data_IF_813272190734
#
_entry.id   IF_813272190734
#
_cell.length_a   1.000
_cell.length_b   1.000
_cell.length_c   1.000
_cell.angle_alpha   90.00
_cell.angle_beta   90.00
_cell.angle_gamma   90.00
#
_symmetry.space_group_name_H-M   'P 1'
#
loop_
_entity.id
_entity.type
_entity.pdbx_description
1 polymer ?
#
# COMPACT_ATOMS: atom_id res chain seq x y z
N UNK A 1 4.54 20.04 -17.43
CA UNK A 1 4.80 21.45 -17.50
C UNK A 1 6.24 21.84 -16.98
N UNK A 2 6.91 21.49 -15.96
CA UNK A 2 8.17 21.19 -15.49
C UNK A 2 9.07 21.09 -16.44
N UNK A 3 9.21 20.12 -17.66
CA UNK A 3 9.95 20.00 -18.54
C UNK A 3 9.95 20.80 -19.50
N UNK A 4 9.07 21.26 -19.96
CA UNK A 4 8.87 22.42 -21.21
C UNK A 4 9.51 23.43 -20.20
N UNK A 5 9.04 24.22 -19.28
CA UNK A 5 9.36 25.35 -18.37
C UNK A 5 11.12 25.62 -18.08
N UNK A 6 11.97 24.51 -18.65
CA UNK A 6 13.49 24.28 -18.23
C UNK A 6 14.38 24.62 -19.70
N UNK A 7 13.26 24.92 -21.14
CA UNK A 7 13.62 24.81 -22.18
C UNK A 7 14.37 26.77 -22.40
N UNK A 8 15.05 27.13 -22.75
CA UNK A 8 15.29 28.96 -22.68
C UNK A 8 15.38 28.49 -24.19
N UNK A 9 14.88 28.30 -25.20
CA UNK A 9 14.49 28.79 -26.48
C UNK A 9 12.84 28.15 -26.69
N UNK A 10 12.33 28.65 -26.30
CA UNK A 10 10.33 28.07 -26.73
C UNK A 10 10.53 28.67 -28.11
N UNK A 11 9.59 27.82 -29.08
CA UNK A 11 9.29 28.24 -30.40
C UNK A 11 7.79 29.10 -29.86
N UNK A 12 7.28 29.85 -31.12
CA UNK A 12 6.00 30.62 -30.67
C UNK A 12 4.53 29.61 -30.54
N UNK A 13 5.02 28.27 -31.22
CA UNK A 13 3.55 27.26 -31.03
C UNK A 13 3.98 26.64 -29.49
N UNK A 14 5.21 26.17 -29.05
CA UNK A 14 5.72 26.17 -27.62
C UNK A 14 5.28 26.93 -26.59
N UNK A 15 5.53 28.27 -26.77
CA UNK A 15 4.98 29.47 -25.89
C UNK A 15 3.36 29.19 -25.71
N UNK A 16 2.76 29.39 -27.28
CA UNK A 16 1.18 29.04 -26.67
C UNK A 16 0.89 27.95 -26.18
N UNK A 17 1.12 26.50 -26.45
CA UNK A 17 0.61 24.91 -26.02
C UNK A 17 0.93 25.77 -24.10
N UNK A 18 2.32 25.82 -23.99
CA UNK A 18 2.56 26.55 -22.61
C UNK A 18 1.12 27.36 -22.02
N UNK A 19 1.23 28.45 -22.64
CA UNK A 19 0.20 29.46 -21.54
C UNK A 19 -1.57 28.86 -21.51
N UNK A 20 -1.63 27.45 -22.77
CA UNK A 20 -2.74 27.07 -22.60
C UNK A 20 -2.73 26.36 -21.48
N UNK A 21 -1.17 25.43 -21.30
CA UNK A 21 -1.50 24.44 -20.35
C UNK A 21 -1.50 25.11 -18.88
N UNK A 22 -0.77 26.33 -18.56
CA UNK A 22 -0.80 27.61 -17.51
C UNK A 22 -2.41 27.60 -17.07
N UNK A 23 -3.12 27.52 -18.02
CA UNK A 23 -4.57 28.45 -18.16
C UNK A 23 -5.06 26.72 -17.33
N UNK A 24 -4.93 25.55 -18.01
CA UNK A 24 -5.59 24.57 -17.75
C UNK A 24 -5.13 24.18 -16.06
N UNK A 25 -4.14 24.30 -15.63
CA UNK A 25 -3.44 23.85 -14.41
C UNK A 25 -4.27 25.17 -13.25
N UNK A 26 -4.44 25.90 -14.07
CA UNK A 26 -4.85 27.40 -12.97
C UNK A 26 -6.40 26.63 -12.93
N UNK A 27 -7.54 26.30 -13.85
CA UNK A 27 -8.41 26.28 -13.57
C UNK A 27 -8.66 24.49 -12.83
N UNK A 28 -7.45 23.81 -12.72
CA UNK A 28 -7.65 22.71 -12.42
C UNK A 28 -7.24 22.92 -10.79
N UNK A 29 -6.19 23.70 -10.49
CA UNK A 29 -5.95 23.87 -9.07
C UNK A 29 -6.86 24.67 -8.44
N UNK A 30 -8.02 25.39 -9.14
CA UNK A 30 -9.07 26.06 -8.55
C UNK A 30 -10.17 25.35 -7.99
N UNK A 31 -10.57 24.04 -8.78
CA UNK A 31 -11.45 22.95 -9.14
C UNK A 31 -11.19 22.15 -7.73
N UNK A 32 -9.26 21.89 -7.61
CA UNK A 32 -8.84 21.03 -6.09
C UNK A 32 -9.05 21.91 -4.96
N UNK A 33 -8.67 23.27 -4.97
CA UNK A 33 -8.90 23.72 -3.64
C UNK A 33 -10.71 23.99 -3.81
N UNK A 34 -11.27 24.15 -4.28
CA UNK A 34 -13.03 23.99 -3.80
C UNK A 34 -13.14 22.34 -3.36
N UNK A 35 -12.66 21.57 -4.28
CA UNK A 35 -12.82 20.26 -3.76
C UNK A 35 -12.15 19.99 -2.15
N UNK A 36 -11.28 20.56 -1.89
CA UNK A 36 -10.39 20.48 -0.54
C UNK A 36 -11.26 21.13 0.76
N UNK A 37 -12.16 22.31 0.19
CA UNK A 37 -12.59 22.98 0.79
C UNK A 37 -14.05 22.36 1.60
N UNK A 38 -14.64 21.84 0.67
CA UNK A 38 -16.02 20.94 0.17
C UNK A 38 -15.82 19.04 0.94
N UNK A 39 -15.07 18.73 0.82
CA UNK A 39 -14.51 17.27 0.77
C UNK A 39 -14.71 17.04 2.19
N UNK A 40 -16.02 15.51 1.94
CA UNK A 40 -16.07 15.43 3.51
C UNK A 40 -15.88 13.65 3.45
N UNK A 41 -15.05 12.87 4.25
CA UNK A 41 -14.80 12.07 4.67
C UNK A 41 -16.50 10.81 4.70
N UNK A 42 -17.41 11.02 5.15
CA UNK A 42 -18.75 10.54 5.11
C UNK A 42 -18.95 10.15 3.61
N UNK A 43 -18.95 10.72 2.63
CA UNK A 43 -18.65 10.36 1.23
C UNK A 43 -18.17 9.22 0.79
N UNK A 44 -17.43 8.30 1.25
CA UNK A 44 -16.76 7.17 1.26
C UNK A 44 -17.67 6.03 2.22
N UNK A 45 -18.74 6.05 2.70
CA UNK A 45 -19.79 5.29 3.27
C UNK A 45 -20.51 5.27 2.05
N UNK A 46 -20.80 5.47 1.12
CA UNK A 46 -21.57 5.35 -0.16
C UNK A 46 -20.81 4.19 -0.44
N UNK A 47 -19.74 4.16 -0.86
CA UNK A 47 -18.75 3.24 -1.76
C UNK A 47 -18.10 2.38 -0.74
N UNK A 48 -18.14 2.05 0.85
CA UNK A 48 -18.46 0.67 1.61
C UNK A 48 -19.35 0.08 1.22
N UNK A 49 -20.41 0.80 1.38
CA UNK A 49 -22.04 0.50 1.27
C UNK A 49 -21.85 -0.40 -0.06
N UNK A 50 -21.88 0.06 -1.11
CA UNK A 50 -21.96 -0.36 -2.37
C UNK A 50 -20.58 -1.46 -2.21
N UNK A 51 -19.05 -1.82 -1.87
CA UNK A 51 -18.49 -2.76 -1.70
C UNK A 51 -19.32 -3.81 -1.15
N UNK A 52 -19.95 -3.56 0.54
CA UNK A 52 -20.92 -4.52 1.26
C UNK A 52 -21.85 -5.27 0.72
N UNK A 53 -22.57 -4.77 -0.06
CA UNK A 53 -23.46 -5.14 -0.87
C UNK A 53 -22.81 -6.35 -1.87
N UNK A 54 -22.25 -5.53 -2.37
CA UNK A 54 -21.00 -7.04 -3.23
C UNK A 54 -21.15 -7.68 -2.56
N UNK A 55 -20.63 -8.09 -1.46
CA UNK A 55 -20.40 -9.28 -0.31
C UNK A 55 -18.99 -8.88 -0.03
N UNK A 56 -18.17 -7.99 -0.55
CA UNK A 56 -16.21 -7.18 -0.46
C UNK A 56 -16.27 -6.23 0.82
N UNK A 57 -15.47 -6.67 1.91
CA UNK A 57 -14.97 -5.48 2.77
C UNK A 57 -13.85 -5.11 2.27
N UNK A 58 -13.73 -4.11 2.75
CA UNK A 58 -12.59 -3.50 2.87
C UNK A 58 -12.39 -3.17 3.66
N UNK A 59 -10.71 -3.42 4.28
CA UNK A 59 -9.94 -3.71 5.20
C UNK A 59 -8.93 -2.90 5.15
N UNK A 60 -8.18 -2.11 3.88
CA UNK A 60 -7.37 -1.22 4.27
C UNK A 60 -7.21 -0.50 3.06
N UNK A 61 -6.78 0.93 3.34
CA UNK A 61 -6.97 2.15 2.47
C UNK A 61 -5.63 2.80 2.88
N UNK A 62 -4.87 2.72 0.74
CA UNK A 62 -3.68 3.21 0.89
C UNK A 62 -4.14 4.88 0.56
N UNK A 63 -4.14 5.73 0.68
CA UNK A 63 -3.79 7.43 0.48
C UNK A 63 -2.76 8.03 0.32
N UNK A 64 -1.66 7.15 -0.09
CA UNK A 64 -0.42 7.51 -0.14
C UNK A 64 0.00 8.76 -0.18
N UNK A 65 -0.75 9.58 -1.46
CA UNK A 65 -0.96 11.17 -1.13
C UNK A 65 -0.31 12.00 -0.23
N UNK A 66 -1.75 11.64 0.38
CA UNK A 66 -2.25 12.29 1.80
C UNK A 66 -1.33 12.02 3.20
N UNK A 67 -1.19 11.13 3.05
CA UNK A 67 0.05 10.29 4.44
C UNK A 67 1.42 11.06 4.60
N UNK A 68 1.76 11.33 3.05
CA UNK A 68 3.28 11.38 3.15
C UNK A 68 3.88 12.95 3.85
N UNK A 69 5.10 12.88 4.18
CA UNK A 69 5.70 14.10 4.94
C UNK A 69 5.59 15.39 3.82
N UNK A 70 5.40 16.20 4.55
CA UNK A 70 4.91 17.69 4.50
C UNK A 70 3.56 17.88 4.11
N UNK A 71 2.31 16.92 3.97
CA UNK A 71 1.18 17.67 4.42
C UNK A 71 0.52 18.25 5.50
N UNK A 72 -0.21 18.86 5.84
CA UNK A 72 -0.78 19.49 6.57
C UNK A 72 -1.89 18.05 7.70
N UNK A 73 -1.56 18.47 8.35
CA UNK A 73 -2.26 17.52 9.67
C UNK A 73 -4.40 17.24 9.56
N UNK A 74 -4.71 18.29 8.62
CA UNK A 74 -5.78 18.14 8.39
C UNK A 74 -6.10 17.57 6.84
N UNK A 75 -5.17 17.16 6.24
CA UNK A 75 -5.04 16.57 4.76
C UNK A 75 -4.84 14.80 5.25
N UNK A 76 -3.73 14.62 6.47
CA UNK A 76 -3.06 13.40 7.38
C UNK A 76 -5.13 12.87 8.20
N UNK A 77 -5.32 13.88 8.74
CA UNK A 77 -6.86 13.48 9.74
C UNK A 77 -7.85 13.64 8.54
N UNK A 78 -8.10 13.97 7.23
CA UNK A 78 -9.22 13.42 6.38
C UNK A 78 -8.76 12.32 6.01
N UNK A 79 -7.76 11.93 5.44
CA UNK A 79 -7.25 10.54 4.87
C UNK A 79 -7.47 9.09 5.84
N UNK A 80 -7.32 9.62 7.16
CA UNK A 80 -7.43 8.94 8.08
C UNK A 80 -9.32 8.53 8.30
N UNK A 81 -9.80 9.78 8.60
CA UNK A 81 -11.53 9.41 8.49
C UNK A 81 -12.12 8.75 7.62
N UNK A 82 -11.45 9.02 6.14
CA UNK A 82 -11.91 8.35 4.69
C UNK A 82 -11.84 6.62 5.26
N UNK A 83 -10.48 6.80 5.41
CA UNK A 83 -10.30 4.72 6.02
C UNK A 83 -11.18 4.25 6.52
N UNK A 84 -11.48 5.13 7.63
CA UNK A 84 -12.57 4.69 9.15
C UNK A 84 -13.98 4.75 8.10
N UNK A 85 -14.61 5.62 7.24
CA UNK A 85 -15.52 5.72 6.77
C UNK A 85 -15.71 4.84 5.96
N UNK A 86 -14.63 4.23 5.36
CA UNK A 86 -14.65 2.85 4.76
C UNK A 86 -14.54 1.82 5.33
N UNK A 87 -15.12 1.63 6.11
CA UNK A 87 -15.07 0.76 7.07
C UNK A 87 -13.08 -0.32 7.18
N UNK A 88 -12.12 0.28 6.88
CA UNK A 88 -10.77 -0.08 6.81
C UNK A 88 -10.40 0.05 8.31
N UNK A 89 -9.94 -0.98 8.71
CA UNK A 89 -9.09 -0.91 9.95
C UNK A 89 -7.68 -0.53 9.88
N UNK A 90 -7.28 0.23 8.92
CA UNK A 90 -6.22 0.61 8.93
C UNK A 90 -5.92 1.57 7.32
N UNK A 91 -5.18 2.78 7.56
CA UNK A 91 -4.54 3.23 6.49
C UNK A 91 -2.76 3.12 6.12
N UNK A 92 -2.69 2.46 5.02
CA UNK A 92 -1.30 2.11 4.57
C UNK A 92 -0.39 3.00 3.72
N UNK A 93 0.94 3.31 4.35
CA UNK A 93 1.57 4.37 3.88
C UNK A 93 3.11 3.13 3.69
N UNK A 94 3.91 3.96 2.84
CA UNK A 94 5.48 3.20 3.09
C UNK A 94 6.18 3.91 4.08
N UNK A 95 6.97 2.73 4.92
CA UNK A 95 7.88 3.09 6.73
C UNK A 95 8.13 4.47 5.94
N UNK A 96 8.08 5.85 6.21
CA UNK A 96 8.77 6.98 6.63
C UNK A 96 10.41 6.82 7.08
N UNK A 97 11.61 7.39 6.11
CA UNK A 97 12.14 7.23 6.40
C UNK A 97 13.04 8.15 7.38
N UNK A 98 12.10 9.02 7.68
CA UNK A 98 12.11 10.35 8.94
C UNK A 98 11.43 9.91 10.30
N UNK A 99 11.35 9.11 11.05
CA UNK A 99 10.49 8.76 12.56
C UNK A 99 10.14 9.87 12.97
N UNK A 100 10.21 11.47 12.76
CA UNK A 100 9.52 11.73 13.02
C UNK A 100 8.44 11.97 12.59
N UNK A 101 8.16 11.36 11.14
CA UNK A 101 6.94 11.25 10.27
C UNK A 101 6.11 10.20 11.09
N UNK A 102 6.95 9.42 11.08
CA UNK A 102 5.81 7.92 11.63
C UNK A 102 5.41 8.26 13.24
N UNK A 103 5.92 8.93 13.85
CA UNK A 103 5.45 9.19 15.32
C UNK A 103 4.38 10.24 14.84
N UNK A 104 4.38 11.41 13.99
CA UNK A 104 3.32 12.29 14.10
C UNK A 104 1.77 11.28 13.42
N UNK A 105 2.42 10.20 12.22
CA UNK A 105 1.49 9.44 11.76
C UNK A 105 0.69 8.21 13.13
N UNK A 106 1.28 7.91 13.32
CA UNK A 106 0.90 7.19 14.79
C UNK A 106 0.42 8.03 15.60
N UNK A 107 0.42 9.20 16.29
CA UNK A 107 -0.46 10.20 16.99
C UNK A 107 -2.16 10.85 16.53
N UNK A 108 -1.76 10.57 15.20
CA UNK A 108 -2.94 11.22 14.12
C UNK A 108 -3.65 9.85 14.12
N UNK A 109 -3.48 8.72 13.56
CA UNK A 109 -3.69 7.34 13.69
C UNK A 109 -4.82 7.28 14.84
N UNK A 110 -3.57 7.18 15.88
CA UNK A 110 -4.60 7.35 17.55
C UNK A 110 -6.24 7.92 17.84
N UNK A 111 -5.53 9.46 17.55
CA UNK A 111 -6.76 10.33 17.73
C UNK A 111 -7.93 10.40 16.60
N UNK A 112 -7.69 9.81 15.42
CA UNK A 112 -8.88 9.15 14.48
C UNK A 112 -9.46 7.46 14.90
N UNK A 113 -8.58 6.97 16.02
CA UNK A 113 -9.20 5.35 16.39
C UNK A 113 -8.83 4.59 15.18
N UNK A 114 -8.13 4.86 14.62
CA UNK A 114 -7.70 3.98 13.30
C UNK A 114 -6.28 3.64 13.30
N UNK A 115 -5.95 2.53 12.60
CA UNK A 115 -4.35 2.32 12.27
C UNK A 115 -3.65 2.92 11.33
N UNK A 116 -1.78 3.10 11.87
CA UNK A 116 -0.95 3.31 10.33
C UNK A 116 -0.48 1.77 9.76
N UNK A 117 -0.54 1.28 8.75
CA UNK A 117 -0.02 0.29 8.49
C UNK A 117 1.26 0.51 7.82
N UNK A 118 2.54 -0.10 8.03
CA UNK A 118 3.52 0.41 6.91
C UNK A 118 4.47 -0.38 6.02
N UNK A 119 4.20 -0.03 5.20
CA UNK A 119 5.04 -1.12 3.72
C UNK A 119 5.90 -0.98 3.38
N UNK A 120 6.82 -1.75 2.94
CA UNK A 120 7.68 -1.59 2.16
C UNK A 120 8.31 -2.65 1.29
N UNK A 121 9.39 -2.45 1.03
CA UNK A 121 10.14 -3.10 -0.53
C UNK A 121 11.46 -3.83 0.01
N UNK A 122 12.51 -3.49 -0.73
CA UNK A 122 13.37 -4.53 -0.38
C UNK A 122 14.24 -4.17 0.45
N UNK A 123 14.21 -2.56 1.21
CA UNK A 123 14.68 -2.42 2.62
C UNK A 123 14.12 -3.28 3.59
N UNK A 124 13.25 -3.83 3.28
CA UNK A 124 12.88 -4.84 4.89
C UNK A 124 13.43 -5.46 5.41
N UNK A 125 14.32 -6.15 6.63
CA UNK A 125 14.31 -6.56 7.50
C UNK A 125 14.15 -6.88 8.95
N UNK A 126 14.10 -7.83 9.26
CA UNK A 126 13.23 -8.23 10.63
C UNK A 126 13.14 -6.94 11.75
N UNK A 127 14.16 -6.09 11.56
CA UNK A 127 14.65 -4.98 12.85
C UNK A 127 14.25 -3.40 12.02
N UNK A 128 13.67 -3.49 10.95
CA UNK A 128 13.87 -2.26 10.12
C UNK A 128 12.13 -1.37 10.92
N UNK A 129 11.10 -2.16 11.27
CA UNK A 129 10.25 -1.79 11.82
C UNK A 129 10.22 -1.22 13.37
N UNK A 130 11.40 -1.29 13.66
CA UNK A 130 11.57 -1.20 15.22
C UNK A 130 10.93 0.27 16.11
N UNK A 131 11.63 0.86 15.72
CA UNK A 131 11.72 2.24 15.88
C UNK A 131 9.96 2.85 15.90
N UNK A 132 9.69 2.59 14.33
CA UNK A 132 7.79 2.92 14.37
C UNK A 132 7.03 2.24 15.03
N UNK A 133 7.16 1.00 15.44
CA UNK A 133 6.40 0.17 16.18
C UNK A 133 6.52 0.73 17.55
N UNK A 134 8.05 1.09 18.81
CA UNK A 134 7.99 1.98 19.59
C UNK A 134 6.87 3.10 19.74
N UNK A 135 7.16 3.92 18.72
CA UNK A 135 6.45 4.99 19.28
C UNK A 135 5.35 5.44 19.27
N UNK A 136 4.32 4.48 18.68
CA UNK A 136 2.71 4.13 18.83
C UNK A 136 2.02 3.14 18.48
N UNK A 137 1.15 2.59 19.65
CA UNK A 137 0.27 1.68 19.40
C UNK A 137 -0.61 1.55 18.03
N UNK A 138 -0.56 2.75 17.62
CA UNK A 138 -1.42 2.92 16.17
C UNK A 138 -0.57 2.18 14.87
N UNK A 139 1.08 2.66 15.23
CA UNK A 139 1.67 1.87 14.15
C UNK A 139 1.67 0.64 14.21
N UNK A 140 1.56 0.23 12.45
CA UNK A 140 1.09 -1.28 12.59
C UNK A 140 2.32 -1.97 11.22
N UNK A 141 2.13 -2.98 11.33
CA UNK A 141 2.69 -3.50 9.86
C UNK A 141 1.71 -4.36 8.85
N UNK A 142 1.88 -3.51 7.43
CA UNK A 142 1.50 -4.13 6.55
C UNK A 142 2.63 -4.37 5.14
N UNK A 143 3.54 -5.52 5.84
CA UNK A 143 4.67 -6.22 4.90
C UNK A 143 4.32 -6.81 3.80
N UNK A 144 5.52 -6.67 2.92
CA UNK A 144 5.41 -7.82 1.27
C UNK A 144 5.67 -8.91 1.42
N UNK A 145 5.95 -10.21 1.64
CA UNK A 145 6.54 -10.96 1.62
C UNK A 145 7.55 -11.63 0.36
N UNK A 146 7.23 -11.13 -0.92
CA UNK A 146 7.85 -11.20 -1.72
C UNK A 146 9.30 -9.90 -2.17
N UNK A 147 8.88 -8.61 -2.12
CA UNK A 147 9.83 -7.97 -1.31
C UNK A 147 11.07 -8.36 0.00
N UNK A 148 10.52 -9.08 0.79
CA UNK A 148 11.14 -9.59 2.20
C UNK A 148 12.02 -10.47 1.39
N UNK A 149 11.58 -11.65 0.65
CA UNK A 149 12.68 -12.32 0.25
C UNK A 149 13.66 -11.84 -0.83
N UNK A 150 13.21 -10.93 -1.93
CA UNK A 150 14.44 -10.02 -2.48
C UNK A 150 14.91 -9.46 -1.68
N UNK A 151 14.84 -8.80 -0.72
CA UNK A 151 15.87 -8.16 0.22
C UNK A 151 16.74 -9.04 0.44
N UNK A 152 16.87 -10.38 0.58
CA UNK A 152 17.62 -11.36 0.52
C UNK A 152 17.74 -11.94 1.89
N UNK A 153 16.46 -11.95 2.61
CA UNK A 153 16.22 -12.01 4.21
C UNK A 153 15.71 -13.70 4.08
N UNK A 154 16.37 -14.53 5.39
CA UNK A 154 16.19 -15.97 5.22
C UNK A 154 14.73 -16.31 6.58
N UNK A 155 14.35 -15.53 7.07
CA UNK A 155 13.74 -15.13 9.09
C UNK A 155 11.97 -15.63 8.32
N UNK A 156 11.91 -15.44 7.20
CA UNK A 156 10.32 -15.11 7.03
C UNK A 156 9.57 -15.54 8.16
N UNK A 157 9.54 -16.93 8.56
CA UNK A 157 8.47 -17.70 9.84
C UNK A 157 8.50 -16.90 10.66
N UNK A 158 9.97 -16.63 11.33
CA UNK A 158 10.24 -15.37 12.52
C UNK A 158 10.03 -14.48 12.74
N UNK A 159 9.86 -13.95 11.67
CA UNK A 159 8.86 -12.36 11.13
C UNK A 159 7.91 -12.34 11.21
N UNK A 160 7.07 -13.31 10.38
CA UNK A 160 6.04 -13.46 10.65
C UNK A 160 5.38 -13.71 12.24
N UNK A 161 5.60 -14.68 12.43
CA UNK A 161 6.08 -14.74 14.29
C UNK A 161 6.09 -13.85 14.69
N UNK A 162 6.86 -13.48 15.18
CA UNK A 162 7.50 -12.15 16.16
C UNK A 162 6.63 -10.41 15.72
N UNK A 163 5.79 -10.51 14.78
CA UNK A 163 5.06 -9.50 14.46
C UNK A 163 3.40 -10.06 14.28
N UNK A 164 3.23 -11.51 14.72
CA UNK A 164 1.77 -11.73 14.38
C UNK A 164 0.29 -10.51 15.02
N UNK A 165 1.15 -10.23 15.96
CA UNK A 165 -0.13 -9.21 16.73
C UNK A 165 0.49 -8.02 16.02
N UNK A 166 0.72 -7.36 15.16
CA UNK A 166 1.01 -6.00 14.64
C UNK A 166 1.21 -6.11 13.04
N UNK A 167 0.94 -6.93 12.71
CA UNK A 167 0.57 -7.08 10.96
C UNK A 167 -1.07 -6.86 11.09
N UNK A 168 -1.68 -5.92 10.03
CA UNK A 168 -2.82 -5.77 9.80
C UNK A 168 -3.39 -5.92 8.42
N UNK A 169 -2.29 -6.50 7.69
CA UNK A 169 -2.30 -6.96 6.21
C UNK A 169 -1.24 -7.35 5.84
N UNK A 170 -1.06 -8.33 5.20
CA UNK A 170 0.44 -8.66 4.88
C UNK A 170 0.38 -8.64 2.91
N UNK A 171 1.20 -8.61 2.31
CA UNK A 171 1.37 -8.43 0.54
C UNK A 171 1.62 -9.83 0.44
N UNK A 172 1.38 -10.98 -0.33
CA UNK A 172 1.96 -12.17 -1.13
C UNK A 172 2.20 -11.36 -2.58
N UNK A 173 3.41 -12.01 -3.21
CA UNK A 173 3.75 -11.90 -4.38
C UNK A 173 5.01 -12.65 -4.22
N UNK A 174 4.99 -13.40 -5.64
CA UNK A 174 6.21 -14.51 -5.41
C UNK A 174 6.94 -13.71 -6.41
N UNK A 175 8.55 -13.87 -5.79
CA UNK A 175 9.89 -12.91 -6.22
C UNK A 175 10.89 -14.52 -6.42
N UNK A 176 11.80 -13.94 -6.85
CA UNK A 176 12.75 -14.36 -6.95
C UNK A 176 14.18 -13.83 -5.54
N UNK A 177 14.98 -14.68 -4.82
CA UNK A 177 15.73 -14.06 -3.72
C UNK A 177 16.50 -13.22 -4.15
N UNK A 178 17.27 -12.56 -3.31
CA UNK A 178 18.49 -11.44 -3.67
C UNK A 178 19.78 -12.30 -4.64
N UNK A 179 19.39 -13.54 -4.17
CA UNK A 179 20.89 -14.59 -5.00
C UNK A 179 19.85 -14.93 -6.38
N UNK A 180 18.96 -15.00 -6.58
CA UNK A 180 18.45 -15.31 -8.11
C UNK A 180 17.87 -14.41 -8.53
N UNK A 181 18.66 -13.02 -8.51
CA UNK A 181 18.11 -11.70 -9.50
C UNK A 181 16.75 -10.94 -9.20
N UNK A 182 16.16 -11.03 -8.16
CA UNK A 182 14.83 -10.84 -7.53
C UNK A 182 13.80 -10.01 -8.49
N UNK A 183 13.69 -11.12 -9.49
CA UNK A 183 12.33 -10.80 -10.36
C UNK A 183 10.95 -11.24 -9.41
N UNK A 184 9.95 -10.67 -10.20
CA UNK A 184 8.67 -10.57 -10.26
C UNK A 184 8.13 -12.26 -10.61
N UNK A 185 7.43 -12.76 -10.50
CA UNK A 185 7.47 -14.53 -10.45
C UNK A 185 5.92 -14.43 -10.36
N UNK A 186 5.18 -15.66 -11.24
CA UNK A 186 3.92 -16.35 -11.01
C UNK A 186 4.04 -16.83 -10.11
N UNK A 187 3.05 -17.11 -9.45
CA UNK A 187 2.84 -17.63 -7.95
C UNK A 187 3.72 -19.17 -8.04
N UNK A 188 4.37 -19.51 -7.21
CA UNK A 188 4.56 -20.92 -7.27
C UNK A 188 5.91 -21.00 -8.09
N UNK A 189 6.79 -20.06 -8.68
CA UNK A 189 8.12 -20.06 -9.61
C UNK A 189 9.01 -19.54 -9.37
N UNK A 190 8.92 -18.36 -7.69
CA UNK A 190 9.49 -17.99 -7.62
C UNK A 190 10.78 -18.34 -6.21
N UNK A 191 10.72 -17.88 -5.24
CA UNK A 191 11.57 -18.12 -3.76
C UNK A 191 10.58 -17.34 -2.57
N UNK A 192 9.73 -17.17 -3.04
CA UNK A 192 9.00 -16.81 -1.86
C UNK A 192 8.23 -17.82 -1.01
N UNK A 193 8.00 -18.15 -0.27
CA UNK A 193 8.13 -19.12 0.79
C UNK A 193 5.89 -18.86 1.05
N UNK A 194 5.18 -18.76 -0.09
CA UNK A 194 3.79 -18.49 0.17
C UNK A 194 2.76 -19.76 0.47
N UNK A 195 3.18 -20.48 -0.01
CA UNK A 195 2.47 -21.72 0.69
C UNK A 195 2.40 -22.00 1.94
N UNK A 196 3.80 -21.86 2.54
CA UNK A 196 4.28 -22.57 3.85
C UNK A 196 3.55 -20.97 4.70
N UNK A 197 3.83 -19.44 4.56
CA UNK A 197 3.36 -18.64 5.21
C UNK A 197 1.61 -18.59 4.95
N UNK A 198 1.26 -18.97 4.25
CA UNK A 198 -0.25 -19.28 4.06
C UNK A 198 -1.09 -20.60 5.28
N UNK A 199 -0.11 -21.26 5.12
CA UNK A 199 -0.76 -22.83 6.51
C UNK A 199 -0.25 -22.16 7.43
N UNK A 200 0.86 -21.25 7.68
CA UNK A 200 1.02 -20.78 9.09
C UNK A 200 0.40 -20.05 10.01
N UNK A 201 -0.91 -19.22 8.61
CA UNK A 201 -1.54 -18.12 9.09
C UNK A 201 -2.61 -18.78 9.36
N UNK A 202 -3.01 -20.14 8.42
CA UNK A 202 -3.81 -21.07 8.98
C UNK A 202 -3.82 -21.25 10.22
N UNK A 203 -2.88 -22.49 10.95
CA UNK A 203 -2.45 -23.18 11.82
C UNK A 203 -2.47 -22.51 13.15
N UNK A 204 -2.38 -21.39 12.71
CA UNK A 204 -1.79 -20.11 14.29
C UNK A 204 -3.19 -19.53 14.64
N UNK A 205 -4.21 -19.67 13.30
CA UNK A 205 -5.41 -18.81 13.13
C UNK A 205 -5.15 -17.26 13.26
N UNK A 206 -3.81 -17.00 12.55
CA UNK A 206 -3.81 -14.65 12.35
C UNK A 206 -5.23 -14.55 11.37
N UNK A 207 -5.23 -13.60 12.21
CA UNK A 207 -6.58 -12.85 11.40
C UNK A 207 -6.51 -11.28 10.46
N UNK A 208 -4.79 -11.32 10.44
CA UNK A 208 -4.89 -10.64 9.36
C UNK A 208 -4.90 -10.79 8.22
N UNK A 209 -5.29 -10.56 7.10
CA UNK A 209 -5.50 -11.07 5.61
C UNK A 209 -3.95 -10.66 4.47
N UNK A 210 -3.89 -12.17 3.68
CA UNK A 210 -2.87 -11.59 2.92
C UNK A 210 -3.53 -11.52 1.32
N UNK A 211 -3.13 -10.34 1.01
CA UNK A 211 -3.35 -9.64 0.12
C UNK A 211 -2.80 -10.15 -1.28
N UNK A 212 -2.97 -10.52 -2.29
CA UNK A 212 -2.30 -11.46 -3.47
C UNK A 212 -1.75 -9.46 -4.23
N UNK A 213 -1.11 -9.26 -4.65
CA UNK A 213 -0.26 -8.46 -5.07
C UNK A 213 0.71 -8.75 -6.38
N UNK A 214 -0.15 -8.61 -7.38
CA UNK A 214 0.41 -9.31 -9.02
C UNK A 214 1.04 -7.80 -9.82
N UNK A 215 2.46 -8.18 -9.82
CA UNK A 215 3.29 -7.54 -10.00
C UNK A 215 4.38 -8.26 -11.41
N UNK A 216 3.81 -9.47 -11.77
CA UNK A 216 4.77 -10.19 -12.83
C UNK A 216 4.57 -9.78 -13.99
N UNK A 217 5.03 -9.79 -15.67
CA UNK A 217 4.65 -9.23 -16.59
C UNK A 217 3.56 -10.77 -17.11
N UNK A 218 2.38 -9.99 -17.31
CA UNK A 218 1.54 -11.03 -17.98
C UNK A 218 2.03 -11.44 -19.58
N UNK A 219 1.80 -12.80 -19.43
CA UNK A 219 1.70 -13.75 -20.39
C UNK A 219 0.99 -13.15 -21.93
N UNK A 220 1.94 -13.06 -22.92
CA UNK A 220 1.66 -11.94 -24.17
C UNK A 220 0.10 -13.46 -24.29
N UNK A 221 -0.24 -14.75 -24.21
CA UNK A 221 -1.09 -15.60 -24.39
C UNK A 221 -2.27 -15.50 -23.12
N UNK A 222 -2.26 -14.62 -22.17
CA UNK A 222 -3.16 -14.92 -20.82
C UNK A 222 -3.43 -13.27 -20.93
N UNK A 223 -4.26 -12.84 -19.89
CA UNK A 223 -5.17 -11.91 -19.31
C UNK A 223 -4.78 -11.50 -17.94
N UNK A 224 -4.73 -10.47 -17.19
CA UNK A 224 -4.43 -10.32 -16.12
C UNK A 224 -5.51 -11.18 -15.14
N UNK A 225 -6.78 -10.80 -15.58
CA UNK A 225 -7.75 -11.56 -14.73
C UNK A 225 -7.65 -13.21 -14.71
N UNK A 226 -7.10 -13.86 -15.87
CA UNK A 226 -6.65 -14.66 -16.00
C UNK A 226 -5.49 -15.39 -15.02
N UNK A 227 -4.61 -14.47 -15.02
CA UNK A 227 -3.47 -14.96 -14.09
C UNK A 227 -3.87 -13.98 -12.40
N UNK A 228 -4.51 -13.65 -11.75
CA UNK A 228 -5.30 -13.39 -10.98
C UNK A 228 -5.84 -14.12 -10.40
N UNK A 229 -6.79 -15.20 -11.55
CA UNK A 229 -7.49 -16.41 -10.76
C UNK A 229 -6.39 -17.42 -10.79
N UNK A 230 -5.37 -17.57 -11.48
CA UNK A 230 -3.91 -18.37 -11.30
C UNK A 230 -3.73 -18.60 -9.42
N UNK A 231 -3.49 -16.96 -9.18
CA UNK A 231 -3.08 -16.42 -7.97
C UNK A 231 -3.52 -16.71 -6.82
N UNK A 232 -5.00 -16.90 -7.47
CA UNK A 232 -5.96 -17.23 -6.15
C UNK A 232 -6.23 -19.16 -6.14
N UNK A 233 -6.09 -19.12 -7.10
CA UNK A 233 -6.12 -20.75 -7.09
C UNK A 233 -4.61 -21.59 -6.35
N UNK A 234 -3.90 -20.86 -6.61
CA UNK A 234 -2.34 -21.02 -5.93
C UNK A 234 -2.94 -21.44 -4.34
N UNK A 235 -3.39 -19.81 -3.96
CA UNK A 235 -3.49 -19.46 -2.12
C UNK A 235 -4.44 -20.41 -1.89
N UNK A 236 -5.70 -21.05 -2.48
CA UNK A 236 -6.72 -22.22 -2.09
C UNK A 236 -5.67 -23.33 -2.05
N UNK A 237 -5.41 -23.94 -2.70
CA UNK A 237 -4.48 -25.02 -2.88
C UNK A 237 -3.40 -25.17 -1.74
N UNK A 238 -3.23 -24.01 -1.53
CA UNK A 238 -2.08 -23.87 -0.53
C UNK A 238 -2.92 -24.10 1.02
N UNK A 239 -3.83 -23.68 1.15
CA UNK A 239 -5.04 -23.24 2.66
C UNK A 239 -5.43 -24.84 2.58
N UNK A 240 -5.90 -25.79 1.39
CA UNK A 240 -6.54 -27.08 1.40
C UNK A 240 -5.00 -27.89 2.06
N UNK A 241 -3.61 -28.01 1.71
CA UNK A 241 -2.95 -28.88 1.79
C UNK A 241 -2.55 -28.76 3.01
#
# INVERSE_FOLDING_TARGET
>A
LMRKEKKNDLSRDEKKELADLHLQKASFDKELENWNKNRNAEDFVKLRDMYNDAGVKIYGFKPNYLLRKGNSDANINYAMQAGKALGASHVTIELPEDPTHSLKLGKLAQKNGIKVAYHGHTQQHINWWDTALEQSESNVLNPDLGHYIAAGNTDTFEFIKKFSSKIYSMHIKDRKSLANGQDNMPFGMGDTPIKEALQLMRDNKYSFPATIEYEYKTPDDSTIIEELKKCVAYCKNALDS
#
